data_IF_938151004718
#
_entry.id   IF_938151004718
#
_cell.length_a   1.000
_cell.length_b   1.000
_cell.length_c   1.000
_cell.angle_alpha   90.00
_cell.angle_beta   90.00
_cell.angle_gamma   90.00
#
_symmetry.space_group_name_H-M   'P 1'
#
loop_
_entity.id
_entity.type
_entity.pdbx_description
1 polymer ?
#
# COMPACT_ATOMS: atom_id res chain seq x y z
N UNK A 1 31.69 3.16 -18.83
CA UNK A 1 30.67 4.03 -18.45
C UNK A 1 29.42 4.19 -19.74
N UNK A 2 28.56 3.96 -19.47
CA UNK A 2 27.23 4.31 -20.60
C UNK A 2 27.28 6.08 -21.27
N UNK A 3 27.51 6.51 -22.13
CA UNK A 3 27.42 7.92 -22.09
C UNK A 3 25.82 8.39 -21.90
N UNK A 4 25.73 9.92 -20.95
CA UNK A 4 24.21 9.91 -20.49
C UNK A 4 23.24 9.94 -21.56
N UNK A 5 22.06 9.67 -22.15
CA UNK A 5 21.38 10.14 -22.99
C UNK A 5 21.41 11.85 -23.50
N UNK A 6 21.62 11.79 -24.55
CA UNK A 6 21.19 13.27 -25.35
C UNK A 6 19.89 13.89 -24.44
N UNK A 7 19.09 12.80 -24.27
CA UNK A 7 17.62 14.04 -23.58
C UNK A 7 18.14 14.37 -22.37
N UNK A 8 19.08 13.33 -21.16
CA UNK A 8 19.47 13.65 -19.82
C UNK A 8 20.52 15.05 -19.71
N UNK A 9 20.60 15.24 -21.15
CA UNK A 9 21.41 16.85 -21.04
C UNK A 9 20.85 17.57 -21.01
N UNK A 10 19.57 17.64 -21.39
CA UNK A 10 18.68 18.79 -21.48
C UNK A 10 18.23 19.83 -20.09
N UNK A 11 17.74 20.73 -20.21
CA UNK A 11 17.76 21.70 -18.97
C UNK A 11 16.08 21.21 -18.48
N UNK A 12 15.92 20.60 -17.22
CA UNK A 12 14.77 19.86 -16.52
C UNK A 12 13.33 21.02 -16.71
N UNK A 13 13.16 21.43 -17.05
CA UNK A 13 11.62 22.25 -17.68
C UNK A 13 11.53 21.93 -19.46
N UNK A 14 13.09 21.54 -20.31
CA UNK A 14 12.58 20.86 -21.13
C UNK A 14 12.13 19.46 -21.04
N UNK A 15 12.84 18.45 -20.26
CA UNK A 15 12.41 17.26 -20.11
C UNK A 15 11.14 17.00 -19.57
N UNK A 16 10.41 18.23 -18.43
CA UNK A 16 9.16 18.09 -18.03
C UNK A 16 8.24 18.20 -18.86
N UNK A 17 8.71 19.54 -19.76
CA UNK A 17 7.54 19.52 -21.11
C UNK A 17 7.57 18.47 -21.80
N UNK A 18 8.68 17.14 -21.91
CA UNK A 18 8.34 15.81 -23.23
C UNK A 18 7.56 15.37 -22.58
N UNK A 19 8.02 15.61 -20.81
CA UNK A 19 6.85 14.21 -19.99
C UNK A 19 5.31 14.35 -20.22
N UNK A 20 4.97 15.94 -20.13
CA UNK A 20 3.62 16.75 -20.67
C UNK A 20 2.82 16.56 -21.69
N UNK A 21 3.56 16.56 -23.01
CA UNK A 21 3.31 16.53 -24.47
C UNK A 21 3.49 14.53 -24.24
N UNK A 22 4.03 13.93 -23.98
CA UNK A 22 3.75 12.75 -23.76
C UNK A 22 2.68 11.71 -23.41
N UNK A 23 2.34 13.01 -22.30
CA UNK A 23 0.80 12.33 -21.26
C UNK A 23 -0.60 13.15 -22.05
N UNK A 24 0.16 13.74 -22.83
CA UNK A 24 -1.09 14.38 -23.61
C UNK A 24 -1.27 13.68 -25.11
N UNK A 25 -0.57 12.81 -25.14
CA UNK A 25 -0.81 12.03 -26.41
C UNK A 25 -0.05 12.08 -27.32
N UNK A 26 0.80 12.86 -27.26
CA UNK A 26 1.58 13.54 -28.61
C UNK A 26 2.87 12.42 -28.76
N UNK A 27 3.12 11.97 -30.19
CA UNK A 27 3.85 10.66 -30.80
C UNK A 27 5.33 11.20 -30.47
N UNK A 28 6.00 10.67 -30.58
CA UNK A 28 7.68 10.44 -30.43
C UNK A 28 8.31 11.53 -31.76
N UNK A 29 7.67 11.51 -33.35
CA UNK A 29 8.16 11.84 -34.22
C UNK A 29 7.48 13.56 -34.11
N UNK A 30 6.03 14.24 -33.18
CA UNK A 30 5.64 15.73 -33.18
C UNK A 30 6.26 16.10 -31.97
N UNK A 31 7.16 15.07 -30.95
CA UNK A 31 7.77 15.68 -30.06
C UNK A 31 8.88 16.28 -30.38
N UNK A 32 9.82 15.37 -31.21
CA UNK A 32 10.94 15.62 -31.44
C UNK A 32 10.69 16.58 -32.54
N UNK A 33 9.95 17.08 -33.68
CA UNK A 33 9.60 17.98 -34.41
C UNK A 33 9.75 19.71 -33.51
N UNK A 34 9.30 19.54 -32.07
CA UNK A 34 9.31 20.37 -31.54
C UNK A 34 10.58 20.98 -31.10
N UNK A 35 11.07 20.22 -30.85
CA UNK A 35 12.38 19.99 -30.07
C UNK A 35 13.44 20.21 -31.26
N UNK A 36 13.46 20.02 -32.31
CA UNK A 36 13.95 20.11 -33.76
C UNK A 36 13.67 22.22 -33.69
N UNK A 37 12.70 22.54 -33.71
CA UNK A 37 12.52 23.91 -33.84
C UNK A 37 13.28 24.81 -32.54
N UNK A 38 13.52 23.72 -31.58
CA UNK A 38 14.32 24.61 -29.88
C UNK A 38 16.24 24.44 -30.34
N UNK A 39 16.39 23.77 -31.38
CA UNK A 39 17.22 23.21 -31.91
C UNK A 39 18.62 22.17 -31.04
N UNK A 40 17.59 21.62 -30.09
CA UNK A 40 17.89 20.60 -29.31
C UNK A 40 18.71 19.78 -29.27
N UNK A 41 19.38 18.98 -30.39
CA UNK A 41 20.10 18.30 -31.03
C UNK A 41 19.83 16.71 -30.23
N UNK A 42 18.50 16.34 -30.34
CA UNK A 42 18.00 14.82 -29.95
C UNK A 42 17.81 14.19 -31.12
N UNK A 43 18.41 12.92 -31.21
CA UNK A 43 17.90 11.87 -31.73
C UNK A 43 16.51 11.21 -31.60
N UNK A 44 16.22 10.83 -32.66
CA UNK A 44 14.93 10.21 -32.47
C UNK A 44 15.20 8.57 -31.85
N UNK A 45 15.85 7.70 -31.23
CA UNK A 45 16.25 6.91 -31.16
C UNK A 45 16.82 7.40 -29.35
N UNK A 46 17.28 8.39 -29.13
CA UNK A 46 17.32 8.68 -27.59
C UNK A 46 16.00 9.52 -27.28
N UNK A 47 14.69 9.95 -27.60
CA UNK A 47 13.69 10.66 -27.62
C UNK A 47 13.10 8.89 -26.85
N UNK A 48 12.88 8.38 -28.23
CA UNK A 48 12.38 6.82 -27.96
C UNK A 48 12.32 5.84 -26.73
N UNK A 49 13.57 5.73 -26.54
CA UNK A 49 14.02 5.70 -25.05
C UNK A 49 14.14 5.91 -23.79
N UNK A 50 13.92 7.63 -23.77
CA UNK A 50 13.47 8.41 -22.57
C UNK A 50 11.72 8.42 -22.60
N UNK A 51 11.10 8.62 -23.74
CA UNK A 51 9.76 7.99 -23.79
C UNK A 51 9.56 6.91 -22.80
N UNK A 52 9.93 5.59 -23.45
CA UNK A 52 9.62 4.49 -22.52
C UNK A 52 10.04 4.19 -21.31
N UNK A 53 11.08 4.89 -20.35
CA UNK A 53 11.43 5.31 -19.42
C UNK A 53 10.40 5.94 -18.33
N UNK A 54 9.90 6.95 -18.97
CA UNK A 54 8.64 7.73 -18.59
C UNK A 54 7.20 7.04 -18.28
N UNK A 55 7.21 6.02 -19.51
CA UNK A 55 6.10 5.75 -19.49
C UNK A 55 5.86 3.90 -19.22
N UNK A 56 6.60 3.69 -18.93
CA UNK A 56 6.71 2.46 -17.87
C UNK A 56 6.89 3.51 -16.16
N UNK A 57 7.36 4.61 -16.23
CA UNK A 57 6.86 4.86 -14.66
C UNK A 57 5.60 5.03 -14.60
N UNK A 58 5.19 5.95 -15.23
CA UNK A 58 3.45 6.30 -15.52
C UNK A 58 2.67 5.40 -15.18
N UNK A 59 3.19 3.94 -15.81
CA UNK A 59 2.69 2.27 -16.02
C UNK A 59 2.17 2.53 -14.23
N UNK A 60 3.91 2.24 -13.97
CA UNK A 60 3.83 2.00 -12.46
C UNK A 60 3.02 2.34 -11.74
N UNK A 61 3.10 4.16 -11.51
CA UNK A 61 1.99 4.62 -10.79
C UNK A 61 0.88 4.55 -10.92
N UNK A 62 0.18 4.50 -12.23
CA UNK A 62 -1.17 4.19 -12.27
C UNK A 62 -1.58 2.47 -11.79
N UNK A 63 -0.84 1.55 -11.75
CA UNK A 63 -0.69 0.04 -11.10
C UNK A 63 -0.94 0.58 -9.32
N UNK A 64 0.10 1.48 -8.85
CA UNK A 64 -0.34 1.74 -7.97
C UNK A 64 -1.10 2.58 -7.48
N UNK A 65 -1.63 3.47 -7.71
CA UNK A 65 -2.99 3.72 -7.79
C UNK A 65 -4.08 2.91 -7.53
N UNK A 66 -4.43 2.30 -8.92
CA UNK A 66 -5.29 1.33 -9.04
C UNK A 66 -5.90 0.42 -7.69
N UNK A 67 -3.96 -0.30 -7.45
CA UNK A 67 -4.19 -0.75 -5.94
C UNK A 67 -4.39 -0.12 -5.25
N UNK A 68 -4.21 1.07 -4.73
CA UNK A 68 -4.38 2.08 -3.38
C UNK A 68 -6.21 1.70 -4.07
N UNK A 69 -6.43 2.66 -5.06
CA UNK A 69 -8.09 2.63 -4.92
C UNK A 69 -8.63 1.47 -4.49
N UNK A 70 -8.39 0.07 -5.28
CA UNK A 70 -9.17 -1.17 -4.64
C UNK A 70 -8.75 -1.60 -3.53
N UNK A 71 -7.90 -1.22 -2.61
CA UNK A 71 -7.63 -1.25 -1.69
C UNK A 71 -8.70 -0.67 -0.58
N UNK A 72 -8.49 0.96 -0.59
CA UNK A 72 -9.23 1.94 -0.14
C UNK A 72 -11.10 1.31 -0.47
N UNK A 73 -11.17 0.71 -1.39
CA UNK A 73 -12.76 0.68 -1.99
C UNK A 73 -13.00 -0.70 -1.32
N UNK A 74 -12.61 -1.38 -0.65
CA UNK A 74 -12.44 -3.23 -0.26
C UNK A 74 -12.60 -2.91 1.50
N UNK A 75 -11.65 -1.87 1.46
CA UNK A 75 -11.02 -2.13 2.97
C UNK A 75 -11.98 -0.21 4.03
N UNK A 76 -12.12 0.54 3.08
CA UNK A 76 -12.66 1.51 3.62
C UNK A 76 -11.71 2.40 5.05
N UNK A 77 -12.03 3.69 4.86
CA UNK A 77 -11.48 4.59 6.00
C UNK A 77 -12.25 4.40 7.39
N UNK A 78 -10.73 4.25 7.85
CA UNK A 78 -10.73 3.89 9.43
C UNK A 78 -10.81 2.27 9.90
N UNK A 79 -10.13 1.19 8.78
CA UNK A 79 -9.77 0.08 9.29
C UNK A 79 -8.50 -0.68 8.85
N UNK A 80 -7.41 0.34 9.74
CA UNK A 80 -6.21 0.01 9.33
C UNK A 80 -5.45 -1.17 9.62
N UNK A 81 -6.42 -1.51 10.97
CA UNK A 81 -5.81 -3.11 10.75
C UNK A 81 -6.41 -4.34 10.18
N UNK A 82 -7.43 -3.61 9.11
CA UNK A 82 -7.78 -4.73 8.14
C UNK A 82 -7.34 -4.15 6.75
N UNK A 83 -6.42 -3.31 6.70
CA UNK A 83 -5.43 -3.01 5.42
C UNK A 83 -4.21 -3.70 5.87
N UNK A 84 -3.94 -3.64 6.64
CA UNK A 84 -2.50 -4.23 7.01
C UNK A 84 -2.60 -5.62 7.04
N UNK A 85 -3.79 -6.22 7.68
CA UNK A 85 -3.87 -7.76 7.06
C UNK A 85 -4.15 -8.32 5.66
N UNK A 86 -4.70 -6.81 4.82
CA UNK A 86 -4.94 -7.54 3.31
C UNK A 86 -2.63 -7.46 3.26
N UNK A 87 -2.76 -6.62 3.45
CA UNK A 87 -1.26 -6.23 2.83
C UNK A 87 -0.18 -7.25 3.31
N UNK A 88 -0.40 -8.40 4.66
CA UNK A 88 0.06 -9.52 4.97
C UNK A 88 -0.11 -10.58 4.30
N UNK A 89 -1.34 -10.83 3.31
CA UNK A 89 -2.15 -11.22 2.33
C UNK A 89 -1.22 -11.73 0.79
N UNK A 90 -1.22 -10.57 0.88
CA UNK A 90 -0.44 -10.03 -0.44
C UNK A 90 0.87 -10.59 -0.18
N UNK A 91 1.51 -10.20 0.52
CA UNK A 91 2.75 -10.41 1.07
C UNK A 91 2.83 -12.13 0.64
N UNK A 92 2.06 -12.73 1.36
CA UNK A 92 1.56 -14.38 1.36
C UNK A 92 1.50 -14.97 0.34
N UNK A 93 0.69 -13.99 -0.72
CA UNK A 93 0.88 -14.39 -2.41
C UNK A 93 2.07 -14.35 -3.08
N UNK A 94 3.07 -13.59 -2.82
CA UNK A 94 3.36 -12.97 -3.64
C UNK A 94 5.30 -13.93 -2.80
N UNK A 95 5.27 -14.03 -1.51
CA UNK A 95 6.66 -15.36 -0.99
C UNK A 95 6.11 -16.83 -1.81
N UNK A 96 4.69 -17.57 -1.96
CA UNK A 96 3.88 -18.16 -2.63
C UNK A 96 4.52 -18.24 -4.29
N UNK A 97 4.37 -17.30 -4.75
CA UNK A 97 4.71 -17.19 -6.19
C UNK A 97 6.18 -17.61 -6.37
N UNK A 98 7.21 -16.67 -5.35
CA UNK A 98 8.56 -16.93 -5.07
C UNK A 98 9.06 -18.06 -5.37
N UNK A 99 7.74 -19.85 -4.77
CA UNK A 99 8.57 -20.93 -4.67
C UNK A 99 8.14 -21.40 -6.19
N UNK A 100 7.36 -20.85 -6.92
CA UNK A 100 6.80 -21.07 -8.10
C UNK A 100 7.23 -20.85 -9.19
N UNK A 101 8.40 -20.80 -10.08
CA UNK A 101 8.25 -20.46 -11.76
C UNK A 101 7.44 -21.32 -12.60
N UNK A 102 6.85 -20.47 -13.56
CA UNK A 102 6.03 -21.28 -14.27
C UNK A 102 5.39 -22.53 -13.87
N UNK A 103 4.58 -23.01 -12.65
CA UNK A 103 3.66 -23.66 -12.12
C UNK A 103 5.19 -25.03 -11.40
N UNK A 104 6.18 -24.87 -11.47
CA UNK A 104 7.39 -25.87 -11.15
C UNK A 104 7.63 -25.15 -9.88
N UNK A 105 8.55 -26.08 -8.67
CA UNK A 105 8.62 -25.33 -8.06
C UNK A 105 10.31 -24.76 -7.90
N UNK A 106 10.61 -23.62 -7.38
CA UNK A 106 11.73 -23.02 -7.39
C UNK A 106 12.94 -24.16 -6.61
N UNK A 107 13.78 -24.71 -7.09
CA UNK A 107 14.90 -25.13 -6.13
C UNK A 107 15.81 -23.68 -5.42
N UNK A 108 15.26 -24.02 -4.21
CA UNK A 108 16.04 -23.10 -3.35
C UNK A 108 17.33 -23.61 -2.92
N UNK A 109 18.42 -22.75 -2.28
CA UNK A 109 19.66 -22.86 -1.29
C UNK A 109 19.32 -22.78 -0.15
N UNK A 110 19.75 -22.89 0.94
CA UNK A 110 19.87 -23.23 2.22
C UNK A 110 19.61 -21.62 2.59
N UNK A 111 20.32 -21.08 1.87
CA UNK A 111 20.70 -19.26 2.18
C UNK A 111 19.25 -18.52 1.74
N UNK A 112 18.76 -19.28 0.77
CA UNK A 112 17.31 -18.86 0.34
C UNK A 112 15.88 -18.77 0.88
N UNK A 113 16.16 -20.30 1.34
CA UNK A 113 15.16 -21.17 2.57
C UNK A 113 15.13 -20.22 3.79
N UNK A 114 16.43 -19.74 4.09
CA UNK A 114 16.16 -18.84 5.62
C UNK A 114 16.04 -17.50 5.03
N UNK A 115 16.20 -16.94 4.17
CA UNK A 115 15.67 -15.82 3.76
C UNK A 115 14.13 -15.75 3.78
N UNK A 116 13.80 -16.79 3.17
CA UNK A 116 12.54 -16.92 2.83
C UNK A 116 11.26 -17.28 4.34
N UNK A 117 11.71 -18.34 5.25
CA UNK A 117 11.44 -18.35 6.54
C UNK A 117 11.88 -17.17 7.40
N UNK A 118 12.43 -16.39 7.36
CA UNK A 118 12.56 -15.01 7.90
C UNK A 118 11.61 -14.10 7.68
N UNK A 119 11.07 -14.14 6.35
CA UNK A 119 10.21 -13.18 5.60
C UNK A 119 8.73 -13.71 6.32
N UNK A 120 8.45 -14.91 6.23
CA UNK A 120 7.22 -15.49 6.82
C UNK A 120 7.33 -15.14 8.40
N UNK A 121 8.61 -15.42 9.14
CA UNK A 121 8.63 -15.33 10.73
C UNK A 121 7.92 -13.57 10.74
N UNK A 122 8.61 -12.78 10.17
CA UNK A 122 8.27 -11.43 10.42
C UNK A 122 6.77 -11.26 10.23
N UNK A 123 6.05 -12.03 8.95
CA UNK A 123 5.24 -11.63 8.70
C UNK A 123 3.94 -12.31 9.66
N UNK A 124 4.30 -13.39 10.28
CA UNK A 124 3.50 -14.07 11.21
C UNK A 124 3.76 -13.20 12.53
N UNK A 125 4.62 -12.37 13.10
CA UNK A 125 4.73 -11.56 14.11
C UNK A 125 4.03 -10.36 14.06
N UNK A 126 4.36 -9.74 12.88
CA UNK A 126 3.38 -8.98 12.96
C UNK A 126 2.25 -9.06 12.72
N UNK A 127 1.52 -9.90 12.23
CA UNK A 127 -0.53 -10.48 12.23
C UNK A 127 -0.26 -10.60 13.64
N UNK A 128 0.44 -11.33 14.71
CA UNK A 128 0.32 -11.47 16.12
C UNK A 128 -0.19 -10.18 16.90
N UNK A 129 0.78 -8.99 16.47
CA UNK A 129 0.76 -8.07 16.90
C UNK A 129 -0.39 -7.28 16.63
N UNK A 130 -0.36 -6.98 15.38
CA UNK A 130 -1.92 -6.45 14.91
C UNK A 130 -3.10 -7.02 15.78
N UNK A 131 -2.96 -8.53 16.19
CA UNK A 131 -4.24 -8.95 16.77
C UNK A 131 -4.32 -8.67 18.34
N UNK A 132 -3.38 -8.82 19.14
CA UNK A 132 -2.21 -7.86 20.82
C UNK A 132 -3.28 -6.09 20.89
N UNK A 133 -2.72 -5.39 19.41
CA UNK A 133 -3.42 -4.39 19.75
C UNK A 133 -4.64 -4.31 19.19
N UNK A 134 -5.72 -4.81 18.93
CA UNK A 134 -7.38 -5.17 18.71
C UNK A 134 -7.69 -5.52 20.11
N UNK A 135 -7.22 -6.55 20.37
CA UNK A 135 -7.52 -6.90 22.50
C UNK A 135 -7.48 -6.14 23.11
N UNK A 136 -6.00 -5.21 22.82
CA UNK A 136 -6.12 -3.90 23.35
C UNK A 136 -7.46 -3.33 23.36
N UNK A 137 -7.59 -2.99 22.15
CA UNK A 137 -8.42 -1.92 22.17
C UNK A 137 -9.77 -1.67 22.30
N UNK A 138 -10.51 -3.77 22.23
CA UNK A 138 -11.47 -4.18 22.54
C UNK A 138 -11.80 -3.59 24.31
N UNK A 139 -10.52 -4.57 25.02
CA UNK A 139 -10.46 -4.36 26.53
C UNK A 139 -10.40 -2.63 26.90
N UNK A 140 -10.08 -1.68 26.06
CA UNK A 140 -9.68 -0.40 26.51
C UNK A 140 -11.40 0.27 26.28
N UNK A 141 -12.14 0.00 25.20
CA UNK A 141 -13.55 0.17 24.62
C UNK A 141 -14.39 -0.35 25.58
N UNK A 142 -14.57 -1.34 25.90
CA UNK A 142 -15.06 -2.56 27.09
C UNK A 142 -15.16 -1.41 28.51
N UNK A 143 -13.67 -1.32 29.40
CA UNK A 143 -13.67 -0.81 30.25
C UNK A 143 -14.27 0.86 30.13
N UNK A 144 -13.88 1.43 29.15
CA UNK A 144 -14.29 2.85 28.85
C UNK A 144 -16.38 3.00 29.11
N UNK A 145 -17.05 1.80 27.84
CA UNK A 145 -18.15 1.73 28.34
C UNK A 145 -18.71 1.37 29.88
N UNK A 146 -17.93 0.22 30.44
CA UNK A 146 -18.62 -0.01 32.04
C UNK A 146 -18.53 1.44 32.71
N UNK A 147 -17.15 1.70 32.71
CA UNK A 147 -17.03 3.33 33.34
C UNK A 147 -18.83 4.18 33.06
N UNK A 148 -18.38 4.36 32.15
CA UNK A 148 -19.14 5.64 31.28
C UNK A 148 -21.18 4.72 32.17
N UNK A 149 -21.32 3.54 31.95
CA UNK A 149 -22.31 2.75 32.42
C UNK A 149 -22.58 3.30 33.92
N UNK A 150 -21.23 3.02 34.76
CA UNK A 150 -21.21 3.57 36.28
C UNK A 150 -21.29 4.54 36.58
N UNK A 151 -20.86 5.80 35.79
CA UNK A 151 -20.68 7.15 36.01
C UNK A 151 -22.45 7.51 35.70
N UNK A 152 -23.33 7.13 34.66
CA UNK A 152 -24.72 7.08 33.91
C UNK A 152 -25.81 6.69 35.21
N UNK A 153 -25.11 5.59 35.69
CA UNK A 153 -26.05 4.58 37.05
C UNK A 153 -25.68 5.43 38.09
N UNK A 154 -24.66 6.13 38.56
CA UNK A 154 -24.60 7.66 39.26
C UNK A 154 -25.21 8.61 39.48
N UNK A 155 -25.08 9.17 38.36
CA UNK A 155 -26.25 10.18 37.77
C UNK A 155 -27.51 9.99 37.98
N UNK A 156 -28.47 8.68 37.95
CA UNK A 156 -29.61 8.34 37.84
C UNK A 156 -30.15 8.27 39.20
N UNK A 157 -31.58 8.89 39.35
CA UNK A 157 -32.06 9.26 40.68
C UNK A 157 -32.96 7.51 40.75
N UNK A 158 -33.17 6.41 39.62
CA UNK A 158 -34.22 5.69 39.70
C UNK A 158 -34.00 4.83 38.26
N UNK A 159 -33.34 3.83 37.66
CA UNK A 159 -33.50 3.26 36.55
C UNK A 159 -32.82 1.76 36.61
N UNK A 160 -31.23 2.41 36.42
CA UNK A 160 -30.14 1.31 36.38
C UNK A 160 -30.15 0.51 37.85
N UNK A 161 -30.61 -0.95 38.11
CA UNK A 161 -30.10 -1.40 39.14
C UNK A 161 -28.51 -1.75 38.52
N UNK A 162 -28.04 -1.74 40.40
CA UNK A 162 -26.66 -2.59 40.02
C UNK A 162 -26.42 -3.76 39.40
N UNK A 163 -27.59 -4.55 39.52
CA UNK A 163 -27.96 -5.95 38.76
C UNK A 163 -27.94 -5.91 37.58
N UNK A 164 -28.86 -4.66 37.44
CA UNK A 164 -29.19 -4.41 35.33
C UNK A 164 -27.73 -4.33 34.83
N UNK A 165 -26.86 -3.60 35.60
CA UNK A 165 -25.58 -3.07 34.96
C UNK A 165 -24.55 -4.14 35.07
N UNK A 166 -24.59 -5.31 36.14
CA UNK A 166 -23.88 -6.41 35.96
C UNK A 166 -24.41 -7.39 34.75
N UNK A 167 -25.91 -7.35 34.88
CA UNK A 167 -26.08 -8.26 33.65
C UNK A 167 -25.52 -7.49 32.34
N UNK A 168 -25.71 -6.43 32.17
CA UNK A 168 -25.12 -5.84 30.54
C UNK A 168 -23.52 -5.67 30.76
N UNK A 169 -23.06 -5.83 31.79
CA UNK A 169 -21.43 -5.72 31.45
C UNK A 169 -20.94 -7.70 30.93
N UNK A 170 -22.02 -8.37 31.91
CA UNK A 170 -21.45 -9.99 31.05
C UNK A 170 -22.06 -10.15 30.23
N UNK A 171 -23.04 -9.82 29.71
CA UNK A 171 -24.20 -10.16 28.36
C UNK A 171 -23.55 -9.22 26.95
N UNK A 172 -22.97 -8.07 27.35
CA UNK A 172 -22.31 -7.41 26.11
C UNK A 172 -21.07 -7.11 25.90
N UNK A 173 -20.41 -6.71 27.23
CA UNK A 173 -18.92 -6.65 27.40
C UNK A 173 -17.77 -7.70 27.84
N UNK A 174 -18.39 -8.54 28.06
CA UNK A 174 -18.36 -9.86 28.31
C UNK A 174 -17.19 -9.91 29.85
N UNK A 175 -17.60 -8.94 30.37
CA UNK A 175 -16.57 -8.50 31.22
C UNK A 175 -17.70 -8.36 32.78
#
# INVERSE_FOLDING_TARGET
MARPSSVKKLPAEVRDQIARLREGGCTIDQILAKLAELDAGVSRSALGRYVQEIDAAAEEVRKTRAMAEAITARYGDGDESRLARANMEMMHGLLFRLQFNEGRRVEMDAKEAMFLASALKSLTGAAKDDQAVIERLRKTVAAQAAAMMEEAAAATKGGLTADTIALFKAKFLGI
#
